data_IF_273389735232
#
_entry.id   IF_273389735232
#
_cell.length_a   1.000
_cell.length_b   1.000
_cell.length_c   1.000
_cell.angle_alpha   90.00
_cell.angle_beta   90.00
_cell.angle_gamma   90.00
#
_symmetry.space_group_name_H-M   'P 1'
#
loop_
_entity.id
_entity.type
_entity.pdbx_description
1 polymer ?
#
# COMPACT_ATOMS: atom_id res chain seq x y z
N UNK A 1 -91.58 -54.08 -32.42
CA UNK A 1 -91.12 -52.40 -32.34
C UNK A 1 -90.74 -52.32 -31.13
N UNK A 2 -89.40 -51.36 -30.67
CA UNK A 2 -89.25 -51.76 -29.57
C UNK A 2 -89.07 -50.35 -29.21
N UNK A 3 -89.04 -49.75 -28.23
CA UNK A 3 -89.63 -48.38 -27.26
C UNK A 3 -88.03 -47.60 -27.19
N UNK A 4 -87.88 -46.97 -27.43
CA UNK A 4 -86.20 -46.08 -27.15
C UNK A 4 -86.39 -45.51 -25.68
N UNK A 5 -85.78 -46.12 -24.72
CA UNK A 5 -85.05 -45.88 -23.75
C UNK A 5 -84.40 -44.31 -23.54
N UNK A 6 -84.73 -43.50 -22.78
CA UNK A 6 -83.88 -42.14 -22.43
C UNK A 6 -82.45 -42.25 -22.17
N UNK A 7 -81.51 -41.66 -22.32
CA UNK A 7 -80.40 -41.59 -21.91
C UNK A 7 -79.82 -41.76 -20.55
N UNK A 8 -79.13 -42.42 -19.90
CA UNK A 8 -78.83 -41.91 -18.40
C UNK A 8 -77.79 -40.43 -18.48
N UNK A 9 -78.04 -39.54 -17.29
CA UNK A 9 -77.53 -38.88 -17.34
C UNK A 9 -76.10 -38.92 -16.80
N UNK A 10 -75.33 -37.60 -17.43
CA UNK A 10 -73.90 -37.93 -16.79
C UNK A 10 -73.49 -37.69 -15.38
N UNK A 11 -72.96 -38.69 -14.69
CA UNK A 11 -72.52 -38.21 -13.39
C UNK A 11 -71.76 -37.19 -13.18
N UNK A 12 -71.66 -36.07 -12.19
CA UNK A 12 -70.69 -35.30 -11.87
C UNK A 12 -69.49 -35.82 -11.31
N UNK A 13 -68.54 -36.18 -11.91
CA UNK A 13 -67.43 -37.03 -11.16
C UNK A 13 -66.11 -36.08 -11.04
N UNK A 14 -66.01 -35.45 -10.33
CA UNK A 14 -65.12 -34.88 -9.34
C UNK A 14 -64.17 -34.34 -9.78
N UNK A 15 -63.80 -32.91 -9.38
CA UNK A 15 -62.44 -32.08 -9.48
C UNK A 15 -61.57 -32.84 -9.19
N UNK A 16 -59.98 -33.20 -10.02
CA UNK A 16 -58.90 -33.68 -9.08
C UNK A 16 -59.00 -32.57 -8.22
N UNK A 17 -58.06 -33.66 -6.96
CA UNK A 17 -58.18 -32.69 -5.93
C UNK A 17 -56.10 -31.92 -6.60
N UNK A 18 -56.24 -30.64 -6.69
CA UNK A 18 -55.52 -29.86 -7.23
C UNK A 18 -54.37 -30.17 -6.27
N UNK A 19 -52.85 -30.60 -7.00
CA UNK A 19 -51.72 -31.05 -6.32
C UNK A 19 -51.02 -29.96 -5.66
N UNK A 20 -50.46 -30.41 -4.49
CA UNK A 20 -49.92 -28.91 -3.81
C UNK A 20 -49.18 -28.77 -4.38
N UNK A 21 -48.97 -27.20 -4.46
CA UNK A 21 -47.55 -26.24 -4.64
C UNK A 21 -46.61 -27.11 -3.98
N UNK A 22 -45.26 -27.34 -4.38
CA UNK A 22 -44.01 -27.38 -3.53
C UNK A 22 -43.90 -26.20 -2.86
N UNK A 23 -43.46 -26.63 -1.32
CA UNK A 23 -43.52 -25.19 -0.42
C UNK A 23 -42.22 -24.57 -1.24
N UNK A 24 -42.46 -23.12 -0.99
CA UNK A 24 -41.47 -22.46 -1.55
C UNK A 24 -40.05 -22.21 -0.92
N UNK A 25 -38.67 -22.54 -1.07
CA UNK A 25 -38.08 -22.82 0.00
C UNK A 25 -37.25 -21.63 0.30
N UNK A 26 -38.18 -21.56 1.52
CA UNK A 26 -37.61 -20.47 2.09
C UNK A 26 -35.95 -20.26 2.08
N UNK A 27 -35.34 -18.76 1.88
CA UNK A 27 -33.92 -18.17 1.68
C UNK A 27 -33.23 -18.28 2.81
N UNK A 28 -33.45 -19.54 3.41
CA UNK A 28 -32.42 -19.62 5.13
C UNK A 28 -31.39 -20.33 4.46
N UNK A 29 -30.84 -20.29 3.49
CA UNK A 29 -29.59 -20.44 3.04
C UNK A 29 -28.82 -19.75 2.48
N UNK A 30 -29.55 -18.52 2.11
CA UNK A 30 -28.58 -17.45 1.32
C UNK A 30 -27.86 -16.18 2.28
N UNK A 31 -28.82 -16.12 3.07
CA UNK A 31 -28.06 -15.23 4.27
C UNK A 31 -26.32 -16.40 4.44
N UNK A 32 -26.50 -17.63 5.22
CA UNK A 32 -25.51 -18.08 5.75
C UNK A 32 -24.26 -17.94 4.39
N UNK A 33 -24.50 -18.54 2.77
CA UNK A 33 -23.34 -17.70 2.02
C UNK A 33 -23.09 -16.74 2.23
N UNK A 34 -23.66 -15.28 2.32
CA UNK A 34 -23.36 -13.89 2.28
C UNK A 34 -22.49 -14.03 3.96
N UNK A 35 -22.84 -14.52 4.90
CA UNK A 35 -21.90 -14.67 6.35
C UNK A 35 -20.62 -15.52 6.05
N UNK A 36 -20.88 -16.70 5.27
CA UNK A 36 -19.87 -17.49 5.21
C UNK A 36 -18.58 -16.16 4.02
N UNK A 37 -19.25 -16.05 3.05
CA UNK A 37 -18.00 -14.78 2.37
C UNK A 37 -17.06 -13.70 3.04
N UNK A 38 -18.41 -13.41 4.15
CA UNK A 38 -18.28 -12.11 4.97
C UNK A 38 -16.96 -12.62 5.66
N UNK A 39 -17.18 -13.76 6.14
CA UNK A 39 -16.15 -14.52 7.17
C UNK A 39 -14.62 -14.54 6.37
N UNK A 40 -14.35 -15.30 5.22
CA UNK A 40 -13.80 -15.06 4.49
C UNK A 40 -12.99 -14.18 3.63
N UNK A 41 -13.80 -12.76 3.31
CA UNK A 41 -13.37 -11.94 3.43
C UNK A 41 -12.44 -10.96 4.24
N UNK A 42 -12.96 -11.18 5.44
CA UNK A 42 -12.54 -10.19 6.93
C UNK A 42 -10.95 -11.61 7.38
N UNK A 43 -11.21 -12.52 7.02
CA UNK A 43 -10.06 -13.81 7.28
C UNK A 43 -9.05 -13.38 5.81
N UNK A 44 -8.99 -13.17 5.47
CA UNK A 44 -8.42 -12.70 4.15
C UNK A 44 -8.20 -11.07 4.07
N UNK A 45 -8.47 -10.55 4.78
CA UNK A 45 -8.24 -8.97 4.71
C UNK A 45 -7.67 -8.84 6.11
N UNK A 46 -7.66 -10.04 7.19
CA UNK A 46 -6.50 -9.57 8.03
C UNK A 46 -5.46 -10.81 7.82
N UNK A 47 -5.31 -11.59 6.96
CA UNK A 47 -3.97 -12.34 6.82
C UNK A 47 -3.69 -11.31 5.84
N UNK A 48 -4.29 -10.75 4.98
CA UNK A 48 -3.32 -9.57 4.02
C UNK A 48 -2.39 -8.30 4.42
N UNK A 49 -3.32 -8.35 5.18
CA UNK A 49 -2.87 -6.84 6.62
C UNK A 49 -1.27 -7.35 7.01
N UNK A 50 -1.66 -8.45 7.63
CA UNK A 50 -0.44 -9.25 8.24
C UNK A 50 0.55 -9.80 7.40
N UNK A 51 0.30 -9.62 5.95
CA UNK A 51 0.91 -10.26 5.05
C UNK A 51 1.66 -9.25 4.73
N UNK A 52 1.49 -7.78 4.10
CA UNK A 52 1.44 -6.78 3.83
C UNK A 52 1.78 -5.43 4.75
N UNK A 53 2.03 -5.56 5.93
CA UNK A 53 2.03 -4.86 6.56
C UNK A 53 3.89 -5.02 6.47
N UNK A 54 4.37 -3.28 6.51
CA UNK A 54 5.66 -3.31 6.14
C UNK A 54 6.23 -3.24 8.27
N UNK A 55 7.30 -4.34 8.71
CA UNK A 55 7.81 -4.15 9.59
C UNK A 55 7.83 -2.84 10.14
N UNK A 56 7.16 -2.45 11.06
CA UNK A 56 7.24 -1.25 11.50
C UNK A 56 8.14 -0.76 12.29
N UNK A 57 8.43 0.83 11.80
CA UNK A 57 9.85 1.46 12.72
C UNK A 57 9.62 1.72 13.91
N UNK A 58 10.21 1.12 14.95
CA UNK A 58 9.86 1.77 16.38
C UNK A 58 10.74 2.36 16.80
N UNK A 59 10.86 3.43 17.45
CA UNK A 59 11.76 4.37 17.68
C UNK A 59 11.65 4.20 19.61
N UNK A 60 13.16 3.78 19.51
CA UNK A 60 13.12 3.23 21.35
C UNK A 60 13.08 4.84 22.19
N UNK A 61 13.03 4.26 23.31
CA UNK A 61 12.67 5.64 24.39
C UNK A 61 14.05 6.42 24.32
N UNK A 62 15.46 6.27 23.71
CA UNK A 62 16.43 7.07 23.55
C UNK A 62 16.67 7.47 22.47
N UNK A 63 15.50 7.90 21.67
CA UNK A 63 15.69 9.14 20.21
C UNK A 63 16.58 8.25 19.67
N UNK A 64 16.28 6.81 19.29
CA UNK A 64 16.89 5.87 18.03
C UNK A 64 15.87 5.55 17.28
N UNK A 65 16.02 5.56 16.17
CA UNK A 65 15.21 4.70 15.08
C UNK A 65 15.87 3.23 15.04
N UNK A 66 14.57 2.51 14.82
CA UNK A 66 15.26 1.20 14.54
C UNK A 66 14.12 0.48 13.44
N UNK A 67 15.31 0.48 12.19
CA UNK A 67 14.68 -0.15 10.86
C UNK A 67 14.85 -2.05 10.36
N UNK A 68 13.80 -2.53 10.42
CA UNK A 68 13.57 -3.70 9.74
C UNK A 68 14.51 -3.64 8.91
N UNK A 69 14.79 -4.43 8.09
CA UNK A 69 15.41 -4.81 6.79
C UNK A 69 13.78 -5.49 6.41
N UNK A 70 13.67 -5.21 5.44
CA UNK A 70 12.36 -4.97 3.96
C UNK A 70 12.56 -6.73 3.45
N UNK A 71 12.05 -7.11 2.80
CA UNK A 71 11.77 -8.04 2.39
C UNK A 71 12.81 -8.40 1.10
N UNK A 72 12.71 -7.21 0.49
CA UNK A 72 13.59 -7.14 -1.02
C UNK A 72 14.94 -6.96 -0.60
N UNK A 73 15.47 -6.66 0.95
CA UNK A 73 16.78 -6.41 1.35
C UNK A 73 17.41 -5.09 1.96
N UNK A 74 16.49 -4.30 2.05
CA UNK A 74 16.95 -2.27 2.30
C UNK A 74 16.07 -2.38 3.22
N UNK A 75 16.70 -1.23 3.79
CA UNK A 75 15.79 -0.33 4.53
C UNK A 75 15.24 1.12 4.64
N UNK A 76 13.92 0.98 5.28
CA UNK A 76 13.03 1.91 5.08
C UNK A 76 12.91 2.63 6.24
N UNK A 77 12.54 3.99 5.91
CA UNK A 77 11.99 4.80 7.19
C UNK A 77 10.79 6.05 6.22
N UNK A 78 10.02 5.73 7.22
CA UNK A 78 9.08 6.92 6.86
C UNK A 78 9.18 8.72 7.28
N UNK A 79 8.24 9.40 6.81
CA UNK A 79 9.11 10.46 6.64
C UNK A 79 8.46 11.86 5.89
N UNK A 80 9.03 12.55 5.99
CA UNK A 80 8.11 14.06 4.75
C UNK A 80 9.36 14.92 4.14
N UNK A 81 9.20 15.07 3.23
CA UNK A 81 9.81 16.43 2.38
C UNK A 81 8.91 17.35 2.77
N UNK A 82 9.61 18.73 3.28
CA UNK A 82 8.69 19.60 3.95
C UNK A 82 7.42 19.32 4.68
N UNK A 83 6.15 19.17 3.61
CA UNK A 83 4.90 18.82 4.12
C UNK A 83 4.15 17.87 3.56
N UNK A 84 5.19 16.92 2.71
CA UNK A 84 5.08 15.79 2.14
C UNK A 84 5.20 14.27 2.48
N UNK A 85 4.36 13.48 2.89
CA UNK A 85 4.54 12.36 3.24
C UNK A 85 5.84 11.13 1.83
N UNK A 86 6.95 10.73 2.32
CA UNK A 86 7.65 10.10 2.01
C UNK A 86 8.15 9.17 2.52
N UNK A 87 8.48 7.95 1.94
CA UNK A 87 8.61 6.49 2.33
C UNK A 87 10.48 6.64 1.70
N UNK A 88 11.68 6.75 2.74
CA UNK A 88 13.05 7.02 2.36
C UNK A 88 13.30 5.44 2.26
N UNK A 89 13.63 4.80 1.33
CA UNK A 89 15.09 4.11 1.30
C UNK A 89 16.34 4.47 1.61
N UNK A 90 16.60 3.53 2.54
CA UNK A 90 18.17 4.04 3.16
C UNK A 90 18.82 3.78 2.12
N UNK A 91 19.96 4.82 1.84
CA UNK A 91 20.81 4.45 0.58
C UNK A 91 22.34 5.22 0.65
N UNK A 92 23.37 4.14 0.99
CA UNK A 92 24.81 4.33 1.67
C UNK A 92 25.85 5.16 0.46
N UNK A 93 25.36 4.50 -0.88
CA UNK A 93 25.95 5.13 -2.19
C UNK A 93 25.35 6.48 -2.71
N UNK A 94 24.42 6.97 -2.28
CA UNK A 94 23.49 7.79 -3.10
C UNK A 94 24.73 9.18 -2.17
N UNK A 95 24.78 10.27 -2.95
CA UNK A 95 25.56 11.25 -2.16
C UNK A 95 24.48 12.09 -1.75
N UNK A 96 23.09 12.41 -2.32
CA UNK A 96 22.34 13.48 -2.28
C UNK A 96 20.83 12.41 -1.50
N UNK A 97 19.83 13.06 -1.13
CA UNK A 97 18.46 12.72 -0.89
C UNK A 97 18.09 12.79 -2.52
N UNK A 98 17.23 11.72 -2.99
CA UNK A 98 16.81 11.43 -4.37
C UNK A 98 15.44 11.39 -4.60
N UNK A 99 14.56 12.27 -5.42
CA UNK A 99 12.92 12.29 -5.55
C UNK A 99 12.61 12.16 -6.81
N UNK A 100 11.63 11.76 -7.21
CA UNK A 100 11.16 12.08 -8.79
C UNK A 100 10.70 13.42 -8.75
N UNK A 101 10.14 13.94 -10.09
CA UNK A 101 9.58 15.11 -10.24
C UNK A 101 8.39 15.13 -9.50
N UNK A 102 7.90 14.27 -9.63
CA UNK A 102 6.26 14.36 -8.98
C UNK A 102 6.10 14.83 -7.76
N UNK A 103 7.15 13.89 -6.85
CA UNK A 103 7.61 14.31 -5.12
C UNK A 103 7.84 15.35 -4.78
N UNK A 104 8.79 15.80 -5.81
CA UNK A 104 9.19 17.46 -6.01
C UNK A 104 8.43 18.40 -6.18
N UNK A 105 7.31 18.19 -7.04
CA UNK A 105 6.12 19.03 -7.05
C UNK A 105 5.42 18.77 -5.93
N UNK A 106 4.58 17.64 -5.65
CA UNK A 106 4.02 17.54 -4.35
C UNK A 106 4.28 18.40 -3.22
N UNK A 107 5.88 18.23 -3.02
CA UNK A 107 7.00 18.76 -1.77
C UNK A 107 6.99 20.40 -2.43
N UNK A 108 6.44 21.19 -3.04
CA UNK A 108 6.59 22.09 -3.36
C UNK A 108 8.12 22.85 -3.99
N UNK A 109 9.08 21.71 -4.32
CA UNK A 109 10.08 21.74 -4.73
C UNK A 109 10.20 22.18 -6.10
N UNK A 110 10.19 23.58 -6.62
CA UNK A 110 10.02 23.87 -7.91
C UNK A 110 11.30 24.59 -7.98
N UNK A 111 11.65 24.50 -9.11
CA UNK A 111 13.23 25.31 -9.70
C UNK A 111 13.84 24.11 -9.45
N UNK A 112 15.51 25.12 -9.49
CA UNK A 112 16.86 24.05 -9.02
C UNK A 112 17.86 24.31 -9.52
N UNK A 113 19.12 23.95 -9.29
CA UNK A 113 20.27 24.53 -10.22
C UNK A 113 20.29 22.95 -11.18
N UNK A 114 20.30 22.64 -12.55
CA UNK A 114 20.97 21.98 -13.30
C UNK A 114 22.18 21.08 -13.31
N UNK A 115 22.24 19.94 -12.48
CA UNK A 115 23.05 18.96 -12.52
C UNK A 115 23.29 17.63 -12.69
N UNK A 116 24.09 16.78 -13.19
CA UNK A 116 24.42 15.86 -13.72
C UNK A 116 25.01 14.55 -12.39
N UNK A 117 24.16 13.85 -12.55
CA UNK A 117 24.40 12.69 -11.35
C UNK A 117 25.07 11.45 -11.91
N UNK A 118 25.69 10.99 -11.29
CA UNK A 118 26.28 9.70 -11.56
C UNK A 118 25.84 8.97 -10.75
N UNK A 119 24.49 7.90 -11.28
CA UNK A 119 23.70 6.34 -10.90
C UNK A 119 24.52 4.73 -11.11
N UNK A 120 24.20 4.10 -10.90
CA UNK A 120 24.54 2.42 -11.18
C UNK A 120 24.62 2.50 -12.43
N UNK A 121 23.16 3.19 -13.36
CA UNK A 121 23.07 3.11 -14.86
C UNK A 121 23.17 4.03 -15.76
N UNK A 122 24.76 4.88 -15.09
CA UNK A 122 24.91 5.81 -15.59
C UNK A 122 24.99 6.94 -15.56
N UNK A 123 25.13 8.11 -16.25
CA UNK A 123 25.13 9.69 -16.13
C UNK A 123 23.72 9.81 -16.36
N UNK A 124 22.86 10.66 -15.65
CA UNK A 124 21.49 11.17 -15.39
C UNK A 124 21.40 13.02 -15.45
N UNK A 125 20.52 13.49 -15.85
CA UNK A 125 20.51 15.12 -16.02
C UNK A 125 19.44 15.01 -14.82
N UNK A 126 19.51 15.89 -13.88
CA UNK A 126 18.24 16.21 -12.62
C UNK A 126 18.49 17.86 -12.34
N UNK A 127 17.75 18.00 -11.29
CA UNK A 127 18.18 19.59 -10.61
C UNK A 127 18.58 18.91 -9.30
N UNK A 128 19.02 20.12 -8.84
CA UNK A 128 18.90 20.52 -7.51
C UNK A 128 18.83 21.39 -6.24
N UNK A 129 17.42 20.90 -5.55
CA UNK A 129 16.76 21.97 -4.75
C UNK A 129 16.92 22.05 -3.48
N UNK A 130 17.09 23.07 -2.47
CA UNK A 130 16.95 22.78 -0.88
C UNK A 130 15.54 22.61 -0.49
N UNK A 131 15.26 21.64 0.32
CA UNK A 131 14.48 21.32 0.87
C UNK A 131 14.38 22.04 2.44
N UNK A 132 13.07 22.74 2.63
CA UNK A 132 12.88 23.56 3.84
C UNK A 132 13.14 22.74 5.06
N UNK A 133 12.28 21.45 5.00
CA UNK A 133 12.64 20.25 6.38
C UNK A 133 12.66 18.91 5.55
N UNK A 134 12.82 17.97 6.11
CA UNK A 134 13.12 15.99 6.03
C UNK A 134 13.15 15.97 7.58
N UNK A 135 11.77 15.24 7.49
CA UNK A 135 11.79 14.49 9.26
C UNK A 135 11.71 13.32 8.36
N UNK A 136 12.00 12.13 9.49
CA UNK A 136 11.93 10.49 9.39
C UNK A 136 11.74 10.53 11.17
N UNK A 137 10.82 8.95 10.71
CA UNK A 137 10.16 8.28 12.05
C UNK A 137 9.09 9.25 12.49
N UNK A 138 8.10 10.20 12.62
CA UNK A 138 7.20 10.49 13.17
C UNK A 138 6.24 9.94 13.75
N UNK A 139 5.20 9.61 15.04
CA UNK A 139 6.26 11.27 15.50
C UNK A 139 6.95 11.15 16.60
N UNK A 140 7.83 11.62 17.22
CA UNK A 140 8.90 12.22 17.70
C UNK A 140 10.35 11.86 16.88
N UNK A 141 10.27 10.97 15.95
CA UNK A 141 11.58 11.43 14.92
C UNK A 141 12.35 12.53 14.98
N UNK A 142 13.28 12.28 13.81
CA UNK A 142 14.29 13.38 13.82
C UNK A 142 13.84 14.23 12.27
N UNK A 143 14.21 15.54 12.71
CA UNK A 143 13.64 16.73 11.47
C UNK A 143 15.40 17.12 11.37
N UNK A 144 15.47 17.57 10.20
CA UNK A 144 16.97 18.02 9.51
C UNK A 144 16.07 19.35 8.67
N UNK A 145 17.05 19.98 8.52
CA UNK A 145 16.60 21.85 7.74
C UNK A 145 17.69 22.02 6.82
N UNK A 146 17.22 22.75 5.57
CA UNK A 146 17.78 23.21 4.81
C UNK A 146 18.88 21.81 3.90
N UNK A 147 18.28 20.97 3.67
CA UNK A 147 18.83 19.81 2.71
C UNK A 147 18.59 19.76 0.89
N UNK A 148 19.74 19.79 1.15
CA UNK A 148 19.74 19.36 -0.58
C UNK A 148 19.25 17.89 -1.27
N UNK A 149 18.14 18.29 -2.06
CA UNK A 149 17.60 17.16 -2.87
C UNK A 149 17.79 17.09 -3.85
N UNK A 150 18.39 16.17 -4.76
CA UNK A 150 18.23 15.72 -6.11
C UNK A 150 17.21 15.52 -6.69
N UNK A 151 16.58 16.20 -7.75
CA UNK A 151 15.58 15.91 -8.30
C UNK A 151 15.25 15.58 -10.18
N UNK A 152 14.55 14.55 -10.28
CA UNK A 152 14.62 14.03 -11.90
C UNK A 152 15.83 12.87 -11.77
N UNK A 153 15.69 12.26 -10.31
CA UNK A 153 16.23 11.07 -10.46
C UNK A 153 15.08 10.14 -10.06
N UNK A 154 14.67 9.44 -11.40
CA UNK A 154 14.00 8.14 -11.26
C UNK A 154 14.69 7.17 -10.65
N UNK A 155 14.00 6.81 -8.83
CA UNK A 155 14.60 5.50 -9.07
C UNK A 155 13.79 3.89 -9.60
N UNK A 156 14.89 3.81 -10.34
CA UNK A 156 14.82 2.74 -11.02
C UNK A 156 14.00 1.71 -10.36
N UNK A 157 12.78 1.88 -11.01
CA UNK A 157 11.74 0.89 -10.49
C UNK A 157 12.09 -1.13 -11.23
N UNK A 158 13.46 -1.51 -10.32
CA UNK A 158 13.86 -2.69 -10.72
C UNK A 158 12.46 -3.78 -10.49
N UNK A 159 11.31 -4.34 -11.19
CA UNK A 159 10.83 -5.36 -10.89
C UNK A 159 9.05 -5.08 -10.92
N UNK A 160 8.63 -3.79 -10.56
CA UNK A 160 7.41 -3.73 -10.67
C UNK A 160 6.62 -3.03 -11.02
N UNK A 161 6.42 -2.51 -12.72
CA UNK A 161 5.62 -1.89 -12.89
C UNK A 161 4.31 -2.52 -13.28
N UNK A 162 3.90 -2.36 -11.93
CA UNK A 162 1.93 -3.38 -12.23
C UNK A 162 1.57 -2.95 -10.86
N UNK A 163 1.14 -1.76 -10.38
CA UNK A 163 0.03 -1.72 -9.46
C UNK A 163 -0.65 -0.19 -9.45
N UNK A 164 -0.92 0.10 -10.27
CA UNK A 164 -2.00 0.91 -10.68
C UNK A 164 -3.14 0.35 -10.05
N UNK A 165 -3.39 0.70 -8.33
CA UNK A 165 -4.46 0.07 -8.17
C UNK A 165 -4.12 0.37 -6.36
N UNK A 166 -3.29 1.22 -5.75
CA UNK A 166 -3.50 1.16 -4.34
C UNK A 166 -3.90 2.85 -4.58
N UNK A 167 -4.44 3.00 -3.61
CA UNK A 167 -4.80 4.53 -3.29
C UNK A 167 -3.95 4.70 -2.57
N UNK A 168 -3.47 5.83 -2.61
CA UNK A 168 -1.86 6.40 -1.50
C UNK A 168 -0.75 5.86 -2.38
N UNK A 169 -0.57 6.54 -3.24
CA UNK A 169 0.89 6.69 -4.53
C UNK A 169 2.31 7.14 -3.16
N UNK A 170 2.52 6.17 -2.70
CA UNK A 170 3.73 6.33 -1.40
C UNK A 170 4.79 6.71 -2.50
N UNK A 171 5.07 8.18 -2.47
CA UNK A 171 6.29 9.00 -3.22
C UNK A 171 7.59 8.21 -2.58
N UNK A 172 8.18 7.56 -3.16
CA UNK A 172 9.39 6.71 -2.54
C UNK A 172 10.67 7.88 -3.10
N UNK A 173 11.51 7.80 -1.86
CA UNK A 173 12.57 9.17 -1.97
C UNK A 173 13.92 7.97 -1.43
N UNK A 174 15.25 8.53 -2.02
CA UNK A 174 16.72 7.84 -1.68
C UNK A 174 17.07 8.86 -0.42
N UNK A 175 17.85 8.11 0.59
CA UNK A 175 18.13 9.19 1.42
C UNK A 175 19.04 9.08 1.31
N UNK A 176 20.26 9.48 1.16
CA UNK A 176 21.51 9.49 0.78
C UNK A 176 22.43 10.39 1.77
N UNK A 177 23.75 10.01 2.42
CA UNK A 177 24.68 10.54 2.84
C UNK A 177 24.45 12.23 3.42
N UNK A 178 24.10 13.29 2.78
CA UNK A 178 23.73 14.44 2.59
C UNK A 178 22.96 14.09 4.48
N UNK A 179 22.20 13.47 4.12
CA UNK A 179 21.54 13.31 5.40
C UNK A 179 22.09 12.23 6.43
N UNK A 180 22.44 11.07 6.02
CA UNK A 180 22.86 9.72 6.89
C UNK A 180 24.30 10.42 7.78
N UNK A 181 24.98 11.33 7.30
CA UNK A 181 25.87 11.48 8.17
C UNK A 181 25.84 12.18 9.42
N UNK A 182 24.53 12.62 9.53
CA UNK A 182 23.97 13.45 10.57
C UNK A 182 23.61 12.24 11.60
N UNK A 183 23.71 11.32 11.51
CA UNK A 183 23.60 9.87 11.94
C UNK A 183 24.68 8.66 12.59
N UNK A 184 24.85 8.36 13.40
CA UNK A 184 25.23 6.97 14.15
C UNK A 184 24.53 5.93 13.55
N UNK A 185 25.17 5.04 12.50
CA UNK A 185 24.50 4.32 11.72
C UNK A 185 25.18 2.74 12.37
N UNK A 186 24.21 1.96 13.09
CA UNK A 186 24.70 1.00 13.10
C UNK A 186 23.55 -0.43 13.02
N UNK A 187 23.98 -1.66 12.13
CA UNK A 187 23.37 -2.45 11.59
C UNK A 187 24.33 -4.03 12.09
N UNK A 188 22.42 -4.83 13.30
CA UNK A 188 23.06 -5.84 13.74
C UNK A 188 22.09 -6.86 13.21
N UNK A 189 22.50 -7.61 12.28
CA UNK A 189 21.69 -8.58 12.38
C UNK A 189 20.50 -8.09 10.75
N UNK A 190 19.26 -8.04 11.15
CA UNK A 190 18.46 -7.85 9.98
C UNK A 190 18.05 -6.08 10.32
N UNK A 191 17.99 -5.76 11.24
CA UNK A 191 18.01 -4.06 12.41
C UNK A 191 18.96 -3.33 12.28
N UNK A 192 18.40 -2.10 11.08
CA UNK A 192 19.53 -0.96 11.35
C UNK A 192 18.83 -0.03 12.39
N UNK A 193 19.62 0.74 13.01
CA UNK A 193 19.72 1.73 14.05
C UNK A 193 19.93 2.69 13.81
N UNK A 194 19.28 3.86 13.85
CA UNK A 194 19.80 5.40 13.70
C UNK A 194 19.67 5.92 15.03
N UNK A 195 20.92 6.62 15.50
CA UNK A 195 21.44 7.26 16.43
C UNK A 195 21.55 8.97 15.81
N UNK A 196 20.89 9.90 16.56
CA UNK A 196 21.36 11.60 16.19
C UNK A 196 23.14 11.86 16.76
N UNK A 197 23.69 12.31 16.00
CA UNK A 197 25.40 12.79 16.65
C UNK A 197 25.03 13.95 17.65
#
# INVERSE_FOLDING_TARGET
MPRLARPPGRPPESAAPAAPMPPGRRPVRAWAIWLAWMAVIGVLYLFMQNMFARPSVFIAEAGELQLPRQRDGHFYVEGAINRTPVIFMIDTGASLVAISEATARAAGLEGGAPRTFATAGGTRQGRVQRADAISLGAPGGFVLRDIEVGIGLEMGSSGRQGQKGQRGQSSHALLGQNVLRHFHITIAGDTMRLQRK
#
